data_IF_918302550433
#
_entry.id   IF_918302550433
#
_cell.length_a   1.000
_cell.length_b   1.000
_cell.length_c   1.000
_cell.angle_alpha   90.00
_cell.angle_beta   90.00
_cell.angle_gamma   90.00
#
_symmetry.space_group_name_H-M   'P 1'
#
loop_
_entity.id
_entity.type
_entity.pdbx_description
1 polymer ?
#
# COMPACT_ATOMS: atom_id res chain seq x y z
N UNK A 1 63.44 -30.89 2.81
CA UNK A 1 62.75 -30.39 1.12
C UNK A 1 62.05 -31.55 0.90
N UNK A 2 60.38 -30.90 0.45
CA UNK A 2 59.97 -31.62 -0.92
C UNK A 2 58.55 -31.13 -1.17
N UNK A 3 58.59 -30.66 -2.50
CA UNK A 3 57.68 -30.04 -3.83
C UNK A 3 57.24 -31.23 -4.04
N UNK A 4 55.67 -30.77 -3.90
CA UNK A 4 54.86 -31.06 -4.93
C UNK A 4 53.68 -30.25 -5.68
N UNK A 5 53.82 -29.55 -6.41
CA UNK A 5 53.23 -28.17 -7.15
C UNK A 5 52.43 -29.52 -8.32
N UNK A 6 51.38 -29.48 -7.82
CA UNK A 6 50.02 -30.16 -8.83
C UNK A 6 49.30 -28.70 -9.20
N UNK A 7 49.30 -27.52 -9.92
CA UNK A 7 48.16 -26.56 -10.45
C UNK A 7 47.19 -27.69 -11.92
N UNK A 8 45.71 -27.66 -11.65
CA UNK A 8 45.07 -27.67 -12.53
C UNK A 8 44.42 -26.68 -13.01
N UNK A 9 44.46 -25.88 -13.48
CA UNK A 9 43.71 -24.93 -14.23
C UNK A 9 42.24 -25.22 -14.60
N UNK A 10 41.21 -24.27 -14.82
CA UNK A 10 40.23 -24.36 -15.45
C UNK A 10 39.33 -23.37 -15.21
N UNK A 11 38.78 -23.38 -16.02
CA UNK A 11 37.54 -21.72 -15.92
C UNK A 11 37.82 -20.09 -15.60
N UNK A 12 37.96 -19.50 -17.20
CA UNK A 12 36.71 -18.92 -17.94
C UNK A 12 36.13 -18.02 -17.48
N UNK A 13 36.08 -16.65 -17.19
CA UNK A 13 35.83 -15.59 -17.93
C UNK A 13 34.51 -15.47 -17.81
N UNK A 14 34.48 -14.13 -17.40
CA UNK A 14 32.83 -13.06 -17.38
C UNK A 14 32.01 -12.85 -17.03
N UNK A 15 31.45 -12.25 -16.26
CA UNK A 15 31.74 -10.55 -17.14
C UNK A 15 31.18 -9.38 -16.16
N UNK A 16 31.70 -8.23 -16.10
CA UNK A 16 30.99 -6.89 -15.31
C UNK A 16 30.06 -6.56 -15.99
N UNK A 17 28.82 -5.97 -15.35
CA UNK A 17 27.99 -5.28 -15.96
C UNK A 17 27.31 -3.97 -14.60
N UNK A 18 27.18 -2.96 -14.90
CA UNK A 18 26.70 -1.80 -14.63
C UNK A 18 25.94 -1.04 -13.82
N UNK A 19 25.89 0.16 -13.14
CA UNK A 19 25.34 1.19 -12.84
C UNK A 19 24.21 0.96 -12.83
N UNK A 20 22.91 1.36 -12.04
CA UNK A 20 21.52 1.83 -12.29
C UNK A 20 21.09 2.63 -11.19
N UNK A 21 21.67 4.43 -10.88
CA UNK A 21 20.84 4.74 -10.40
C UNK A 21 19.59 5.14 -10.16
N UNK A 22 18.73 5.12 -8.78
CA UNK A 22 17.93 5.53 -8.92
C UNK A 22 17.87 6.47 -7.63
N UNK A 23 18.39 7.42 -7.64
CA UNK A 23 18.27 8.30 -6.10
C UNK A 23 17.22 9.16 -6.42
N UNK A 24 16.25 8.51 -5.53
CA UNK A 24 15.13 9.89 -5.04
C UNK A 24 15.37 9.96 -3.74
N UNK A 25 15.93 11.20 -3.49
CA UNK A 25 16.15 11.48 -2.25
C UNK A 25 14.81 12.00 -1.59
N UNK A 26 15.18 11.34 -0.16
CA UNK A 26 14.21 11.67 1.03
C UNK A 26 14.15 12.98 1.80
N UNK A 27 14.30 14.10 1.51
CA UNK A 27 14.34 15.36 2.91
C UNK A 27 14.18 14.21 4.22
N UNK A 28 15.12 14.66 4.95
CA UNK A 28 15.39 14.01 6.42
C UNK A 28 14.75 14.96 7.27
N UNK A 29 13.45 14.73 7.69
CA UNK A 29 12.81 15.23 8.52
C UNK A 29 13.70 14.75 10.21
N UNK A 30 14.04 15.45 10.75
CA UNK A 30 14.29 15.76 12.65
C UNK A 30 12.96 15.43 13.11
N UNK A 31 13.90 13.79 14.05
CA UNK A 31 12.73 13.78 15.22
C UNK A 31 12.66 14.59 15.88
N UNK A 32 11.68 14.87 17.20
CA UNK A 32 11.14 15.01 17.91
C UNK A 32 10.66 16.52 18.47
N UNK A 33 9.08 15.89 18.53
CA UNK A 33 8.35 16.96 19.93
C UNK A 33 6.99 16.45 20.27
N UNK A 34 6.68 15.62 21.40
CA UNK A 34 5.70 15.82 22.15
C UNK A 34 4.44 16.19 22.27
N UNK A 35 3.82 14.84 22.29
CA UNK A 35 2.96 15.42 23.19
C UNK A 35 1.07 15.75 21.98
N UNK A 36 0.18 15.05 22.36
CA UNK A 36 -1.31 15.07 23.11
C UNK A 36 -2.66 14.61 21.89
N UNK A 37 -3.05 13.68 22.49
CA UNK A 37 -4.36 13.26 21.59
C UNK A 37 -5.76 13.82 21.23
N UNK A 38 -6.04 13.95 20.27
CA UNK A 38 -7.01 14.58 20.05
C UNK A 38 -7.93 14.10 18.53
N UNK A 39 -8.85 13.41 18.08
CA UNK A 39 -9.42 13.72 17.30
C UNK A 39 -9.12 13.13 16.03
N UNK A 40 -9.56 11.87 15.75
CA UNK A 40 -9.42 11.10 14.61
C UNK A 40 -10.36 12.26 13.25
N UNK A 41 -9.64 12.89 12.97
CA UNK A 41 -10.78 13.54 11.76
C UNK A 41 -11.01 13.00 10.64
N UNK A 42 -12.80 11.59 10.89
CA UNK A 42 -13.06 11.40 9.71
C UNK A 42 -13.50 12.92 8.85
N UNK A 43 -12.97 12.98 7.75
CA UNK A 43 -13.39 13.95 6.89
C UNK A 43 -15.03 13.83 6.50
N UNK A 44 -15.76 14.30 6.83
CA UNK A 44 -16.90 14.78 7.08
C UNK A 44 -17.01 15.34 5.56
N UNK A 45 -17.31 14.50 4.73
CA UNK A 45 -17.97 15.63 3.27
C UNK A 45 -18.92 16.30 3.82
N UNK A 46 -19.49 17.22 4.05
CA UNK A 46 -21.26 17.66 4.08
C UNK A 46 -22.11 17.90 2.33
N UNK A 47 -22.90 17.32 2.87
CA UNK A 47 -23.78 17.05 1.58
C UNK A 47 -23.49 15.68 1.24
N UNK A 48 -24.22 14.63 2.22
CA UNK A 48 -24.80 13.55 2.50
C UNK A 48 -26.08 13.58 1.52
N UNK A 49 -26.21 12.08 0.70
CA UNK A 49 -27.59 12.15 -0.30
C UNK A 49 -29.07 12.50 0.23
N UNK A 50 -29.34 12.40 1.18
CA UNK A 50 -30.47 12.45 2.27
C UNK A 50 -30.40 13.84 2.95
N UNK A 51 -29.48 14.98 2.65
CA UNK A 51 -29.67 16.60 3.01
C UNK A 51 -30.41 17.24 1.59
N UNK A 52 -29.54 16.79 0.53
CA UNK A 52 -30.01 17.07 -0.46
C UNK A 52 -31.13 16.52 -0.92
N UNK A 53 -32.14 15.70 -0.80
CA UNK A 53 -33.41 15.30 -0.77
C UNK A 53 -34.67 15.76 0.29
N UNK A 54 -34.09 15.84 1.16
CA UNK A 54 -34.88 16.82 2.32
C UNK A 54 -34.94 18.30 2.15
N UNK A 55 -34.20 19.00 1.72
CA UNK A 55 -33.52 20.41 1.32
C UNK A 55 -34.86 20.25 -0.21
N UNK A 56 -34.68 19.34 -0.93
CA UNK A 56 -35.81 19.28 -2.14
C UNK A 56 -37.27 18.95 -1.51
N UNK A 57 -37.62 18.12 -0.61
CA UNK A 57 -38.69 18.00 -0.53
C UNK A 57 -39.24 19.45 0.60
N UNK A 58 -38.45 20.13 1.29
CA UNK A 58 -38.88 21.15 2.12
C UNK A 58 -39.06 22.22 1.10
N UNK A 59 -38.27 22.40 -0.26
CA UNK A 59 -38.90 23.73 -1.01
C UNK A 59 -40.08 23.40 -2.19
N UNK A 60 -40.43 22.09 -1.87
CA UNK A 60 -41.63 21.19 -2.49
C UNK A 60 -42.59 21.61 -1.86
N UNK A 61 -42.08 21.36 -0.30
CA UNK A 61 -43.87 21.56 0.53
C UNK A 61 -43.85 23.49 0.44
N UNK A 62 -43.08 24.43 0.67
CA UNK A 62 -43.21 25.52 -0.01
C UNK A 62 -43.65 26.11 -0.98
N UNK A 63 -43.42 25.07 -2.02
CA UNK A 63 -44.40 25.52 -3.16
C UNK A 63 -45.80 24.78 -3.05
N UNK A 64 -46.23 24.03 -2.80
CA UNK A 64 -47.47 23.05 -1.92
C UNK A 64 -48.22 23.86 -1.51
N UNK A 65 -47.33 25.11 0.09
CA UNK A 65 -48.42 25.76 0.13
C UNK A 65 -48.59 27.41 -0.30
N UNK A 66 -47.81 27.78 -1.38
CA UNK A 66 -48.08 29.03 -2.32
C UNK A 66 -49.28 28.65 -3.61
N UNK A 67 -49.32 27.86 -3.59
CA UNK A 67 -50.44 28.00 -4.97
C UNK A 67 -51.58 28.29 -4.26
N UNK A 68 -52.07 29.32 -3.99
CA UNK A 68 -53.66 29.78 -4.69
C UNK A 68 -53.38 30.31 -6.11
N UNK A 69 -54.19 29.34 -6.74
CA UNK A 69 -54.80 29.87 -8.12
C UNK A 69 -55.68 31.03 -8.25
N UNK A 70 -55.54 31.99 -8.25
CA UNK A 70 -56.54 33.31 -8.07
C UNK A 70 -56.30 33.65 -9.82
N UNK A 71 -57.18 33.67 -9.92
CA UNK A 71 -57.38 34.06 -11.73
C UNK A 71 -57.19 33.25 -12.96
N UNK A 72 -58.47 31.82 -12.83
CA UNK A 72 -58.59 31.45 -14.06
C UNK A 72 -59.87 30.43 -13.76
N UNK A 73 -60.80 31.50 -13.84
CA UNK A 73 -62.30 30.67 -13.77
C UNK A 73 -63.15 31.68 -15.02
N UNK A 74 -63.32 31.01 -15.79
CA UNK A 74 -64.10 30.87 -16.64
C UNK A 74 -65.69 30.83 -16.28
N UNK A 75 -66.32 31.43 -16.58
CA UNK A 75 -67.55 31.49 -16.45
C UNK A 75 -68.45 29.91 -17.16
N UNK A 76 -68.53 29.18 -16.25
CA UNK A 76 -69.68 27.83 -16.46
C UNK A 76 -70.24 27.50 -15.15
N UNK A 77 -71.76 27.99 -15.02
CA UNK A 77 -72.72 27.87 -14.17
C UNK A 77 -74.06 27.65 -15.03
N UNK A 78 -74.10 26.45 -15.64
CA UNK A 78 -75.23 25.64 -16.27
C UNK A 78 -76.62 26.53 -14.82
N UNK A 79 -77.74 26.90 -15.01
CA UNK A 79 -78.90 26.99 -14.49
C UNK A 79 -80.15 26.88 -15.47
N UNK A 80 -80.76 25.53 -15.38
CA UNK A 80 -81.67 25.28 -16.43
C UNK A 80 -83.44 25.72 -16.11
N UNK A 81 -83.91 26.15 -16.83
CA UNK A 81 -85.34 26.55 -17.55
C UNK A 81 -86.44 27.59 -16.89
N UNK A 82 -87.54 28.19 -17.12
CA UNK A 82 -87.74 28.65 -18.54
C UNK A 82 -88.64 29.70 -18.18
N UNK A 83 -88.92 30.64 -19.24
CA UNK A 83 -90.14 30.19 -20.34
C UNK A 83 -89.38 30.91 -21.66
N UNK A 84 -90.74 29.81 -22.61
CA UNK A 84 -91.75 30.47 -23.78
C UNK A 84 -91.23 31.72 -24.51
N UNK A 85 -91.24 31.88 -25.87
CA UNK A 85 -92.18 32.60 -26.96
C UNK A 85 -91.21 33.12 -28.25
N UNK A 86 -91.10 33.16 -29.42
CA UNK A 86 -90.70 34.10 -29.91
C UNK A 86 -90.33 33.60 -31.46
N UNK A 87 -90.38 33.20 -32.47
CA UNK A 87 -90.60 33.47 -33.71
C UNK A 87 -89.19 34.21 -34.42
N UNK A 88 -88.38 33.51 -35.32
CA UNK A 88 -87.20 34.01 -35.95
C UNK A 88 -86.48 33.58 -36.95
N UNK A 89 -86.85 32.81 -38.23
CA UNK A 89 -85.55 32.49 -39.27
C UNK A 89 -84.72 33.68 -39.09
N UNK A 90 -83.47 33.51 -38.95
CA UNK A 90 -82.22 33.87 -38.94
C UNK A 90 -81.31 33.44 -40.17
N UNK A 91 -81.07 33.99 -40.98
CA UNK A 91 -79.63 33.34 -41.43
C UNK A 91 -78.60 33.50 -40.94
N UNK A 92 -77.36 32.54 -40.94
CA UNK A 92 -76.41 32.29 -40.41
C UNK A 92 -75.67 33.40 -40.54
N UNK A 93 -74.82 33.78 -39.08
CA UNK A 93 -74.47 35.63 -38.81
C UNK A 93 -73.34 35.26 -39.41
N UNK A 94 -72.85 36.13 -41.05
CA UNK A 94 -71.93 36.41 -41.53
C UNK A 94 -70.65 36.82 -40.54
N UNK A 95 -69.64 35.58 -40.49
CA UNK A 95 -68.69 35.72 -39.34
C UNK A 95 -67.88 36.74 -39.53
N UNK A 96 -68.11 37.29 -38.70
CA UNK A 96 -67.14 39.01 -38.47
C UNK A 96 -65.76 38.74 -39.06
N UNK A 97 -65.68 39.42 -40.09
CA UNK A 97 -64.18 39.00 -40.93
C UNK A 97 -62.76 39.62 -40.04
N UNK A 98 -63.10 40.15 -38.98
CA UNK A 98 -62.07 40.51 -38.33
C UNK A 98 -61.91 39.82 -37.42
N UNK A 99 -63.12 38.95 -36.50
CA UNK A 99 -62.79 37.45 -35.81
C UNK A 99 -61.81 36.35 -36.28
N UNK A 100 -62.40 36.35 -37.58
CA UNK A 100 -61.79 35.07 -38.89
C UNK A 100 -60.13 35.59 -38.99
N UNK A 101 -59.78 36.33 -39.07
CA UNK A 101 -58.70 37.07 -39.15
C UNK A 101 -58.17 36.61 -37.54
N UNK A 102 -58.37 37.02 -36.48
CA UNK A 102 -57.99 37.06 -35.99
C UNK A 102 -57.64 35.00 -35.05
N UNK A 103 -58.63 34.32 -35.89
CA UNK A 103 -58.62 32.76 -35.30
C UNK A 103 -57.19 32.26 -36.16
N UNK A 104 -56.96 32.56 -37.77
CA UNK A 104 -56.01 32.32 -38.12
C UNK A 104 -55.05 32.67 -38.28
N UNK A 105 -54.36 33.70 -37.02
CA UNK A 105 -53.96 34.53 -36.76
C UNK A 105 -52.91 33.30 -35.62
N UNK A 106 -54.51 32.67 -34.23
CA UNK A 106 -53.99 32.54 -33.38
C UNK A 106 -53.71 30.71 -33.34
N UNK A 107 -54.36 30.40 -34.81
CA UNK A 107 -54.06 29.02 -35.30
C UNK A 107 -52.20 29.09 -35.87
N UNK A 108 -51.53 30.17 -36.35
CA UNK A 108 -50.52 30.31 -36.61
C UNK A 108 -49.52 30.11 -35.42
N UNK A 109 -49.90 30.91 -34.70
CA UNK A 109 -49.32 30.88 -33.22
C UNK A 109 -49.22 29.59 -32.41
N UNK A 110 -50.45 29.31 -32.06
CA UNK A 110 -50.37 27.83 -31.87
C UNK A 110 -49.63 26.79 -32.22
N UNK A 111 -49.59 26.86 -33.95
CA UNK A 111 -48.31 25.94 -34.72
C UNK A 111 -47.08 25.97 -34.22
N UNK A 112 -46.81 27.40 -34.28
CA UNK A 112 -45.96 27.99 -34.12
C UNK A 112 -45.48 27.38 -32.19
N UNK A 113 -46.07 27.52 -31.23
CA UNK A 113 -46.15 27.35 -30.15
C UNK A 113 -45.56 26.08 -30.18
N UNK A 114 -46.18 24.51 -30.46
CA UNK A 114 -45.83 23.70 -30.55
C UNK A 114 -44.63 23.07 -31.63
N UNK A 115 -44.47 23.89 -32.29
CA UNK A 115 -42.86 23.42 -33.16
C UNK A 115 -41.95 24.13 -32.18
N UNK A 116 -41.63 24.90 -31.64
CA UNK A 116 -40.71 25.37 -30.59
C UNK A 116 -40.98 24.28 -29.32
N UNK A 117 -41.88 24.01 -29.16
CA UNK A 117 -42.11 23.19 -27.58
C UNK A 117 -41.38 21.76 -28.12
N UNK A 118 -41.38 21.16 -29.34
CA UNK A 118 -41.08 20.19 -30.03
C UNK A 118 -39.41 20.23 -30.08
N UNK A 119 -38.77 21.61 -30.12
CA UNK A 119 -37.46 21.79 -30.32
C UNK A 119 -36.78 21.42 -29.54
N UNK A 120 -37.09 22.28 -28.10
CA UNK A 120 -37.02 22.16 -26.48
C UNK A 120 -37.03 20.84 -26.01
N UNK A 121 -38.08 20.01 -26.44
CA UNK A 121 -37.95 18.58 -26.06
C UNK A 121 -36.88 17.80 -26.88
N UNK A 122 -36.51 18.06 -28.16
CA UNK A 122 -35.71 17.19 -28.86
C UNK A 122 -34.13 17.62 -28.18
N UNK A 123 -34.04 18.95 -27.88
CA UNK A 123 -33.02 19.36 -27.09
C UNK A 123 -32.71 18.73 -26.04
N UNK A 124 -33.72 18.70 -24.64
CA UNK A 124 -33.72 18.39 -23.46
C UNK A 124 -33.60 16.78 -23.54
N UNK A 125 -33.98 16.01 -24.54
CA UNK A 125 -33.79 14.37 -25.06
C UNK A 125 -32.50 14.42 -25.22
N UNK A 126 -31.65 14.91 -26.49
CA UNK A 126 -30.24 15.03 -26.53
C UNK A 126 -29.20 15.44 -25.43
N UNK A 127 -29.50 16.20 -24.48
CA UNK A 127 -28.85 16.51 -23.39
C UNK A 127 -29.24 15.41 -22.18
N UNK A 128 -30.48 14.75 -21.98
CA UNK A 128 -30.15 13.30 -21.50
C UNK A 128 -29.60 12.17 -21.80
N UNK A 129 -29.75 11.97 -23.03
CA UNK A 129 -28.62 11.46 -23.55
C UNK A 129 -26.68 11.48 -23.52
N UNK A 130 -26.52 12.93 -23.18
CA UNK A 130 -25.27 13.18 -23.13
C UNK A 130 -25.10 13.09 -21.70
N UNK A 131 -25.68 13.08 -20.84
CA UNK A 131 -25.39 12.82 -19.48
C UNK A 131 -25.68 11.52 -19.23
N UNK A 132 -26.49 10.56 -19.79
CA UNK A 132 -26.33 9.03 -19.45
C UNK A 132 -25.12 8.86 -20.23
N UNK A 133 -24.29 9.20 -20.99
CA UNK A 133 -23.37 8.69 -21.95
C UNK A 133 -21.98 9.37 -20.89
N UNK A 134 -22.21 10.30 -20.45
CA UNK A 134 -21.08 10.89 -19.28
C UNK A 134 -21.38 10.02 -18.09
N UNK A 135 -22.54 9.85 -17.57
CA UNK A 135 -22.78 8.83 -16.62
C UNK A 135 -21.76 7.27 -16.91
N UNK A 136 -22.08 6.93 -17.92
CA UNK A 136 -21.36 5.80 -18.26
C UNK A 136 -19.93 5.84 -18.25
N UNK A 137 -19.05 6.75 -18.99
CA UNK A 137 -17.77 7.10 -18.72
C UNK A 137 -17.05 7.06 -17.68
N UNK A 138 -17.97 8.02 -16.65
CA UNK A 138 -17.96 7.83 -15.32
C UNK A 138 -17.76 6.39 -14.33
N UNK A 139 -18.94 6.03 -14.66
CA UNK A 139 -19.19 4.72 -14.05
C UNK A 139 -17.57 3.77 -14.19
N UNK A 140 -18.08 4.12 -15.44
CA UNK A 140 -16.08 3.07 -16.14
C UNK A 140 -14.84 3.48 -15.99
N UNK A 141 -14.42 4.79 -15.10
CA UNK A 141 -13.47 5.14 -14.92
C UNK A 141 -13.29 4.56 -13.22
N UNK A 142 -14.81 5.13 -12.83
CA UNK A 142 -14.77 4.44 -11.63
C UNK A 142 -14.06 2.90 -11.40
N UNK A 143 -14.91 1.63 -12.07
CA UNK A 143 -14.53 0.77 -12.61
C UNK A 143 -12.83 0.15 -12.41
N UNK A 144 -12.19 1.08 -13.69
CA UNK A 144 -11.13 0.79 -13.61
C UNK A 144 -10.26 1.24 -13.05
N UNK A 145 -10.29 2.35 -11.61
CA UNK A 145 -9.62 2.95 -10.75
C UNK A 145 -9.66 1.33 -9.57
N UNK A 146 -10.91 1.07 -9.15
CA UNK A 146 -11.38 -0.02 -8.40
C UNK A 146 -10.65 -1.21 -8.79
N UNK A 147 -10.26 -1.71 -9.83
CA UNK A 147 -9.35 -2.98 -10.84
C UNK A 147 -8.03 -2.57 -10.50
N UNK A 148 -7.65 -1.44 -10.54
CA UNK A 148 -6.22 -1.07 -10.53
C UNK A 148 -5.90 -1.18 -9.15
N UNK A 149 -6.91 -0.23 -8.15
CA UNK A 149 -6.81 -0.28 -6.71
C UNK A 149 -6.18 -1.81 -6.01
N UNK A 150 -7.32 -2.66 -6.33
CA UNK A 150 -7.62 -3.97 -6.19
C UNK A 150 -6.02 -4.59 -6.85
N UNK A 151 -5.90 -4.26 -7.81
CA UNK A 151 -4.26 -4.92 -8.32
C UNK A 151 -3.23 -4.96 -7.48
N UNK A 152 -2.86 -3.49 -7.56
CA UNK A 152 -1.84 -2.66 -6.26
C UNK A 152 -1.78 -3.45 -5.31
N UNK A 153 -3.03 -3.41 -4.65
CA UNK A 153 -3.58 -4.05 -3.10
C UNK A 153 -2.46 -5.71 -3.47
N UNK A 154 -2.77 -6.15 -4.04
CA UNK A 154 -2.04 -7.34 -4.55
C UNK A 154 -0.83 -7.10 -4.63
N UNK A 155 -0.08 -7.02 -5.40
CA UNK A 155 1.05 -6.42 -5.14
C UNK A 155 1.86 -5.96 -4.14
N UNK A 156 1.48 -5.01 -3.59
CA UNK A 156 2.18 -4.65 -2.39
C UNK A 156 1.84 -6.13 -1.41
N UNK A 157 0.82 -6.87 -1.40
CA UNK A 157 1.02 -7.57 -0.24
C UNK A 157 1.76 -8.91 -0.73
N UNK A 158 2.16 -9.12 -2.10
CA UNK A 158 2.99 -9.84 -2.86
C UNK A 158 4.47 -9.47 -2.32
N UNK A 159 4.68 -8.49 -2.61
CA UNK A 159 5.85 -8.12 -2.44
C UNK A 159 6.30 -7.96 -1.37
N UNK A 160 5.27 -7.41 -0.02
CA UNK A 160 5.56 -7.77 1.21
C UNK A 160 5.60 -9.16 1.69
N UNK A 161 5.16 -10.63 1.29
CA UNK A 161 5.13 -11.36 1.40
C UNK A 161 6.42 -12.41 0.91
N UNK A 162 6.86 -11.95 -0.40
CA UNK A 162 8.51 -11.86 -0.74
C UNK A 162 9.60 -11.08 -0.04
N UNK A 163 9.27 -10.28 0.76
CA UNK A 163 10.16 -9.25 1.71
C UNK A 163 10.19 -10.21 3.34
N UNK A 164 9.17 -10.92 3.80
CA UNK A 164 8.45 -11.55 4.79
C UNK A 164 9.34 -12.62 4.68
N UNK A 165 9.11 -13.42 3.43
CA UNK A 165 10.58 -14.58 3.27
C UNK A 165 11.66 -14.53 3.09
N UNK A 166 12.44 -12.93 2.28
CA UNK A 166 13.93 -13.33 2.42
C UNK A 166 14.21 -12.30 3.89
N UNK A 167 13.06 -11.65 4.71
CA UNK A 167 13.59 -11.55 6.05
C UNK A 167 13.59 -12.94 6.84
N UNK A 168 12.72 -13.46 6.28
CA UNK A 168 13.45 -15.27 7.35
C UNK A 168 14.37 -15.90 6.99
N UNK A 169 14.67 -15.96 5.75
CA UNK A 169 15.81 -16.41 5.33
C UNK A 169 17.13 -15.51 5.78
N UNK A 170 17.41 -14.52 5.84
CA UNK A 170 18.06 -13.82 6.79
C UNK A 170 17.95 -13.99 7.82
N UNK A 171 17.29 -13.94 8.56
CA UNK A 171 17.03 -14.08 10.07
C UNK A 171 17.57 -15.44 10.36
N UNK A 172 17.33 -16.58 9.54
CA UNK A 172 17.88 -18.42 10.13
C UNK A 172 19.02 -18.26 9.62
N UNK A 173 19.55 -17.44 9.05
CA UNK A 173 21.22 -17.61 8.54
C UNK A 173 22.02 -17.10 9.29
N UNK A 174 21.37 -16.14 9.73
CA UNK A 174 22.31 -15.10 11.22
C UNK A 174 22.07 -16.03 12.51
N UNK A 175 21.16 -16.79 12.62
CA UNK A 175 20.95 -17.80 13.62
C UNK A 175 21.91 -19.14 13.47
N UNK A 176 21.73 -19.50 12.13
CA UNK A 176 23.26 -20.61 11.95
C UNK A 176 24.84 -20.08 11.91
N UNK A 177 24.75 -19.22 11.57
CA UNK A 177 25.89 -18.49 11.59
C UNK A 177 26.49 -18.45 13.00
N UNK A 178 25.31 -17.22 13.63
CA UNK A 178 25.80 -17.99 15.43
C UNK A 178 26.13 -19.12 16.11
N UNK A 179 25.08 -20.02 15.58
CA UNK A 179 25.31 -21.09 16.16
C UNK A 179 26.82 -21.47 15.71
N UNK A 180 26.72 -21.55 14.95
CA UNK A 180 28.03 -21.92 13.92
C UNK A 180 29.48 -21.37 15.05
N UNK A 181 29.39 -19.98 14.76
CA UNK A 181 30.41 -19.63 15.41
C UNK A 181 30.34 -19.68 16.84
N UNK A 182 29.23 -19.90 17.48
CA UNK A 182 29.43 -20.35 19.05
C UNK A 182 29.86 -21.41 19.58
N UNK A 183 29.88 -23.07 18.61
CA UNK A 183 30.30 -24.05 18.30
C UNK A 183 32.29 -24.47 17.82
N UNK A 184 32.32 -23.36 17.25
CA UNK A 184 33.68 -23.26 16.56
C UNK A 184 34.37 -22.36 18.24
N UNK A 185 34.02 -21.43 18.81
CA UNK A 185 34.25 -20.80 20.49
C UNK A 185 34.61 -22.08 21.20
N UNK A 186 33.89 -23.06 20.83
CA UNK A 186 33.80 -23.97 22.23
C UNK A 186 34.82 -24.74 21.76
N UNK A 187 34.98 -25.33 20.66
CA UNK A 187 35.56 -26.31 20.37
C UNK A 187 37.43 -26.11 20.35
N UNK A 188 38.06 -24.67 20.30
CA UNK A 188 39.13 -23.82 19.89
C UNK A 188 38.73 -23.74 21.65
N UNK A 189 37.60 -23.11 22.09
CA UNK A 189 38.46 -23.56 24.15
C UNK A 189 38.78 -24.92 24.42
N UNK A 190 38.42 -26.06 24.02
CA UNK A 190 38.45 -27.36 24.32
C UNK A 190 39.89 -27.91 23.68
N UNK A 191 40.04 -27.68 22.32
CA UNK A 191 41.83 -28.05 21.92
C UNK A 191 42.56 -26.75 22.47
N UNK A 192 42.64 -25.69 23.18
CA UNK A 192 43.43 -24.92 23.74
C UNK A 192 43.61 -25.66 25.56
N UNK A 193 42.70 -26.47 26.06
CA UNK A 193 42.30 -26.86 26.96
C UNK A 193 43.35 -28.34 26.93
N UNK A 194 43.17 -28.91 25.92
CA UNK A 194 43.84 -30.45 25.64
C UNK A 194 45.42 -30.29 25.63
N UNK A 195 45.72 -28.65 24.34
CA UNK A 195 47.12 -28.22 24.18
C UNK A 195 47.81 -28.69 25.58
N UNK A 196 47.43 -27.69 26.58
CA UNK A 196 47.79 -27.02 28.06
C UNK A 196 48.08 -28.41 28.52
N UNK A 197 46.89 -29.22 28.81
CA UNK A 197 47.25 -30.15 29.45
C UNK A 197 48.21 -31.45 28.96
N UNK A 198 48.68 -31.00 27.36
CA UNK A 198 49.36 -32.45 26.97
C UNK A 198 50.94 -31.43 27.35
N UNK A 199 51.09 -30.38 27.18
CA UNK A 199 52.45 -29.25 27.42
C UNK A 199 52.47 -29.39 28.83
N UNK A 200 51.65 -29.23 29.85
CA UNK A 200 51.94 -30.23 31.03
C UNK A 200 52.55 -31.03 31.19
N UNK A 201 51.74 -32.65 30.85
CA UNK A 201 52.28 -33.80 30.69
C UNK A 201 53.89 -33.86 30.47
N UNK A 202 53.80 -33.34 29.36
CA UNK A 202 55.41 -32.78 28.73
C UNK A 202 56.28 -32.40 29.72
N UNK A 203 55.75 -31.44 30.32
CA UNK A 203 56.93 -30.93 30.93
C UNK A 203 56.95 -31.52 32.23
N UNK A 204 55.92 -32.62 32.76
CA UNK A 204 56.31 -32.91 34.15
C UNK A 204 57.08 -34.28 33.92
N UNK A 205 57.21 -34.74 32.88
CA UNK A 205 57.58 -35.83 31.99
C UNK A 205 59.25 -35.39 32.03
N UNK A 206 59.43 -34.46 31.68
CA UNK A 206 61.11 -33.59 31.40
C UNK A 206 61.25 -33.25 32.83
N UNK A 207 60.59 -32.86 33.78
CA UNK A 207 61.08 -32.56 34.95
C UNK A 207 61.33 -34.41 35.52
N UNK A 208 60.58 -35.07 35.59
CA UNK A 208 60.80 -36.03 35.60
C UNK A 208 62.55 -36.90 35.95
N UNK A 209 62.38 -36.52 34.26
CA UNK A 209 63.55 -37.09 33.73
C UNK A 209 65.33 -36.27 34.28
N UNK A 210 64.71 -35.12 33.83
CA UNK A 210 66.03 -34.23 34.57
C UNK A 210 66.19 -34.62 35.95
N UNK A 211 65.41 -34.40 37.37
CA UNK A 211 65.60 -35.08 38.34
C UNK A 211 66.37 -36.69 38.30
N UNK A 212 65.82 -37.45 37.36
CA UNK A 212 66.77 -38.85 37.11
C UNK A 212 68.12 -38.38 37.19
N UNK A 213 68.33 -37.61 35.80
CA UNK A 213 69.70 -37.14 35.57
C UNK A 213 70.75 -36.34 36.24
N UNK A 214 69.74 -35.56 37.03
CA UNK A 214 70.51 -35.01 38.42
C UNK A 214 71.50 -35.51 39.65
N UNK A 215 70.12 -36.68 40.04
CA UNK A 215 70.57 -37.97 40.69
C UNK A 215 72.11 -38.95 40.13
N UNK A 216 71.45 -39.44 38.77
CA UNK A 216 72.65 -39.56 38.72
C UNK A 216 74.35 -39.06 38.86
N UNK A 217 73.83 -37.87 38.29
CA UNK A 217 75.30 -37.09 37.98
C UNK A 217 75.66 -36.57 38.99
N UNK A 218 74.94 -36.45 40.54
CA UNK A 218 75.19 -36.32 41.80
C UNK A 218 75.68 -37.34 42.26
N UNK A 219 75.44 -38.79 42.07
CA UNK A 219 75.89 -39.85 42.40
C UNK A 219 77.94 -40.29 41.54
N UNK A 220 77.79 -39.45 40.31
CA UNK A 220 78.75 -39.59 39.85
C UNK A 220 79.82 -39.04 40.20
N UNK A 221 79.66 -37.77 40.89
CA UNK A 221 80.48 -36.71 41.52
C UNK A 221 80.59 -37.25 42.53
N UNK A 222 80.03 -37.69 43.53
CA UNK A 222 79.91 -38.15 44.92
C UNK A 222 81.40 -39.35 44.45
N UNK A 223 81.22 -40.35 43.34
CA UNK A 223 82.03 -41.86 43.38
C UNK A 223 83.11 -41.16 42.65
N UNK A 224 83.25 -39.96 42.26
CA UNK A 224 84.59 -39.00 41.55
C UNK A 224 85.17 -38.34 42.49
N UNK A 225 84.74 -37.95 43.93
CA UNK A 225 85.58 -37.49 44.77
C UNK A 225 85.98 -38.22 45.76
N UNK A 226 85.21 -39.74 45.80
CA UNK A 226 85.57 -40.55 46.60
C UNK A 226 87.17 -41.56 46.11
N UNK A 227 86.67 -41.78 44.77
CA UNK A 227 88.13 -42.26 44.23
C UNK A 227 89.35 -41.06 44.34
N UNK A 228 88.87 -40.20 44.02
CA UNK A 228 90.21 -39.09 44.36
C UNK A 228 90.42 -39.12 45.79
N UNK A 229 90.06 -39.20 46.79
CA UNK A 229 90.52 -39.39 48.30
C UNK A 229 91.22 -40.64 48.15
N UNK A 230 90.42 -41.64 47.52
CA UNK A 230 91.67 -43.15 47.83
C UNK A 230 92.52 -42.82 47.03
N UNK A 231 92.78 -42.45 45.54
CA UNK A 231 93.83 -41.96 45.31
C UNK A 231 95.06 -41.09 45.63
N UNK A 232 94.69 -40.21 46.13
CA UNK A 232 95.38 -39.23 47.24
C UNK A 232 96.08 -40.15 48.35
N UNK A 233 95.33 -40.95 49.19
CA UNK A 233 95.91 -41.45 49.93
C UNK A 233 96.43 -42.80 49.78
N UNK A 234 96.50 -43.27 48.79
CA UNK A 234 97.46 -43.93 48.09
C UNK A 234 98.86 -43.62 47.50
N UNK A 235 98.98 -42.26 47.54
CA UNK A 235 100.47 -41.27 47.28
C UNK A 235 101.19 -40.91 48.16
N UNK A 236 100.75 -41.14 49.36
CA UNK A 236 101.13 -40.87 50.93
C UNK A 236 101.82 -41.77 51.44
#
# INVERSE_FOLDING_TARGET
>A
MSAFCLGLAGRASAPAEPDSACCMELPAAVADAVGSPAATALVSFPGGPGELELALEEELALLAAGERPSDLGEHSQAEVGPPAEGSGLQPPPAQDPELLSVIRQKEKDLVLAARLGKALLERNQDMSRQYEQMHKELTDKLEHLEQEKHELRRRFENREGEWEGRVSELESDVKQLQDELERQQVHLREADREKTRAVQELSEQNQRLLDQLSRVSHKLRIYGTKILKVETRAAV
#
